data_IF_667176060965
#
_entry.id   IF_667176060965
#
_cell.length_a   1.000
_cell.length_b   1.000
_cell.length_c   1.000
_cell.angle_alpha   90.00
_cell.angle_beta   90.00
_cell.angle_gamma   90.00
#
_symmetry.space_group_name_H-M   'P 1'
#
loop_
_entity.id
_entity.type
_entity.pdbx_description
1 polymer ?
#
# COMPACT_ATOMS: atom_id res chain seq x y z
N UNK A 1 -58.66 14.32 59.11
CA UNK A 1 -57.65 13.86 59.71
C UNK A 1 -56.66 14.08 59.09
N UNK A 2 -55.42 14.90 59.62
CA UNK A 2 -55.06 15.98 60.36
C UNK A 2 -53.78 16.70 59.26
N UNK A 3 -54.08 18.03 58.90
CA UNK A 3 -52.90 18.83 58.56
C UNK A 3 -51.58 19.03 59.68
N UNK A 4 -50.43 18.95 58.80
CA UNK A 4 -49.92 20.70 59.78
C UNK A 4 -48.51 21.24 59.22
N UNK A 5 -48.81 22.09 59.25
CA UNK A 5 -47.67 23.24 57.58
C UNK A 5 -46.29 23.63 58.24
N UNK A 6 -45.86 24.99 57.82
CA UNK A 6 -44.81 25.97 57.58
C UNK A 6 -42.98 25.30 57.84
N UNK A 7 -42.30 25.74 56.98
CA UNK A 7 -41.86 27.39 57.03
C UNK A 7 -41.19 27.24 55.96
N UNK A 8 -40.98 28.70 55.49
CA UNK A 8 -40.29 29.20 54.60
C UNK A 8 -39.07 30.20 54.55
N UNK A 9 -38.24 29.63 53.99
CA UNK A 9 -37.39 31.41 53.84
C UNK A 9 -36.13 30.88 52.82
N UNK A 10 -35.59 31.27 52.08
CA UNK A 10 -34.58 31.68 51.39
C UNK A 10 -33.92 32.86 52.33
N UNK A 11 -32.67 33.50 51.54
CA UNK A 11 -31.86 33.61 50.33
C UNK A 11 -30.27 33.96 50.76
N UNK A 12 -29.80 34.69 49.34
CA UNK A 12 -28.37 34.91 49.07
C UNK A 12 -27.12 34.75 49.50
N UNK A 13 -26.41 34.47 48.22
CA UNK A 13 -25.25 35.41 48.00
C UNK A 13 -24.04 35.55 48.37
N UNK A 14 -22.73 34.99 48.26
CA UNK A 14 -21.23 36.26 48.05
C UNK A 14 -20.08 35.32 47.52
N UNK A 15 -19.78 36.20 46.58
CA UNK A 15 -18.65 36.36 45.91
C UNK A 15 -16.97 36.12 46.96
N UNK A 16 -16.25 35.60 46.50
CA UNK A 16 -14.80 36.30 46.29
C UNK A 16 -13.65 35.34 45.61
N UNK A 17 -13.09 35.74 44.29
CA UNK A 17 -11.79 35.31 44.32
C UNK A 17 -10.74 36.60 45.06
N UNK A 18 -9.40 36.34 45.14
CA UNK A 18 -8.72 36.22 43.99
C UNK A 18 -7.18 35.13 43.92
N UNK A 19 -6.32 35.29 43.35
CA UNK A 19 -4.83 34.93 43.08
C UNK A 19 -3.69 34.63 44.54
N UNK A 20 -2.90 33.70 43.78
CA UNK A 20 -1.42 33.71 43.26
C UNK A 20 -0.78 32.77 43.29
N UNK A 21 0.18 32.39 42.06
CA UNK A 21 1.59 31.91 42.39
C UNK A 21 1.79 30.52 43.22
N UNK A 22 2.38 29.75 42.17
CA UNK A 22 3.65 29.22 41.63
C UNK A 22 3.95 28.22 40.85
N UNK A 23 4.86 28.39 40.19
CA UNK A 23 5.51 27.69 39.15
C UNK A 23 6.56 26.43 39.27
N UNK A 24 5.72 25.41 38.37
CA UNK A 24 7.45 24.49 38.45
C UNK A 24 7.42 24.24 36.72
N UNK A 25 8.56 24.06 36.61
CA UNK A 25 8.77 24.17 34.41
C UNK A 25 9.43 22.37 34.92
N UNK A 26 9.09 22.45 33.52
CA UNK A 26 9.96 21.34 32.43
C UNK A 26 9.48 19.48 32.30
N UNK A 27 9.22 19.05 31.43
CA UNK A 27 8.79 17.93 30.69
C UNK A 27 7.80 18.06 29.67
N UNK A 28 8.04 18.50 28.61
CA UNK A 28 9.35 18.00 27.38
C UNK A 28 8.52 17.29 26.86
N UNK A 29 8.53 18.06 25.38
CA UNK A 29 7.36 16.59 24.23
C UNK A 29 6.26 16.94 24.26
N UNK A 30 5.09 18.00 23.84
CA UNK A 30 3.84 17.27 23.19
C UNK A 30 4.23 18.29 21.62
N UNK A 31 5.12 18.16 20.92
CA UNK A 31 4.98 18.84 19.55
C UNK A 31 3.75 18.46 18.68
N UNK A 32 2.85 18.95 18.74
CA UNK A 32 1.52 19.17 17.70
C UNK A 32 1.43 18.10 16.92
N UNK A 33 1.11 17.48 16.56
CA UNK A 33 0.60 16.54 15.51
C UNK A 33 -0.20 17.31 14.68
N UNK A 34 0.48 18.72 14.16
CA UNK A 34 -0.92 19.38 13.35
C UNK A 34 0.35 20.27 12.37
N UNK A 35 1.22 19.42 11.83
CA UNK A 35 2.01 20.05 10.33
C UNK A 35 1.44 19.42 9.27
N UNK A 36 1.20 19.69 8.50
CA UNK A 36 1.29 19.92 6.42
C UNK A 36 0.78 19.27 5.96
N UNK A 37 -0.16 19.27 4.87
CA UNK A 37 -0.81 18.91 3.86
C UNK A 37 0.13 19.39 3.37
N UNK A 38 1.20 18.62 2.61
CA UNK A 38 2.38 18.27 2.04
C UNK A 38 1.33 18.41 0.73
N UNK A 39 1.62 19.37 -0.40
CA UNK A 39 1.39 19.42 -2.22
C UNK A 39 1.76 17.81 -2.26
N UNK A 40 1.37 16.71 -1.85
CA UNK A 40 1.78 15.19 -2.12
C UNK A 40 1.58 14.74 -3.46
N UNK A 41 1.94 15.10 -4.46
CA UNK A 41 1.52 14.09 -6.04
C UNK A 41 0.71 13.31 -5.86
N UNK A 42 -0.13 13.67 -6.16
CA UNK A 42 -1.61 11.85 -7.05
C UNK A 42 -0.87 11.09 -7.03
N UNK A 43 -0.84 10.12 -6.31
CA UNK A 43 -0.65 8.91 -7.00
C UNK A 43 -1.42 7.94 -7.91
N UNK A 44 -1.33 7.45 -8.93
CA UNK A 44 -1.94 6.88 -9.72
C UNK A 44 -2.95 5.50 -9.49
N UNK A 45 -3.99 5.23 -8.77
CA UNK A 45 -4.40 4.04 -8.57
C UNK A 45 -5.42 3.59 -9.74
N UNK A 46 -5.24 2.14 -9.95
CA UNK A 46 -6.01 1.25 -10.60
C UNK A 46 -7.03 0.28 -9.41
N UNK A 47 -8.74 0.39 -9.85
CA UNK A 47 -9.60 -0.27 -9.32
C UNK A 47 -10.31 -0.84 -9.87
N UNK A 48 -10.26 -2.17 -9.44
CA UNK A 48 -10.89 -3.41 -10.37
C UNK A 48 -11.70 -3.91 -9.32
N UNK A 49 -13.04 -3.69 -9.98
CA UNK A 49 -14.47 -4.66 -9.52
C UNK A 49 -14.36 -5.76 -10.12
N UNK A 50 -14.40 -6.91 -9.38
CA UNK A 50 -14.41 -8.09 -9.99
C UNK A 50 -15.74 -9.21 -9.69
N UNK A 51 -16.48 -9.19 -10.12
CA UNK A 51 -18.07 -10.20 -9.73
C UNK A 51 -18.71 -10.32 -10.94
N UNK A 52 -19.62 -11.85 -10.75
CA UNK A 52 -20.12 -11.86 -11.87
C UNK A 52 -21.34 -10.95 -12.66
N UNK A 53 -21.78 -10.03 -11.47
CA UNK A 53 -22.46 -9.24 -12.55
C UNK A 53 -21.92 -7.96 -13.25
N UNK A 54 -22.28 -8.07 -14.57
CA UNK A 54 -21.72 -7.42 -15.51
C UNK A 54 -21.94 -5.78 -15.93
N UNK A 55 -22.64 -5.27 -14.39
CA UNK A 55 -23.41 -3.79 -14.75
C UNK A 55 -22.51 -2.88 -13.37
N UNK A 56 -21.67 -1.80 -14.38
CA UNK A 56 -21.01 -0.81 -13.69
C UNK A 56 -21.89 0.33 -12.74
N UNK A 57 -22.75 0.12 -13.47
CA UNK A 57 -24.49 0.71 -12.52
C UNK A 57 -24.50 0.32 -11.49
N UNK A 58 -23.92 -1.00 -11.35
CA UNK A 58 -24.63 -1.45 -10.15
C UNK A 58 -22.76 -2.15 -9.36
N UNK A 59 -21.67 -1.19 -9.17
CA UNK A 59 -20.89 -1.19 -8.37
C UNK A 59 -20.82 -0.92 -7.39
N UNK A 60 -21.47 -0.58 -6.43
CA UNK A 60 -21.06 -0.02 -4.96
C UNK A 60 -19.95 -0.07 -3.74
N UNK A 61 -18.96 -0.83 -4.56
CA UNK A 61 -17.71 -1.16 -4.02
C UNK A 61 -16.99 -0.50 -4.79
N UNK A 62 -16.78 -0.69 -5.86
CA UNK A 62 -16.02 0.58 -6.77
C UNK A 62 -16.04 1.80 -6.41
N UNK A 63 -17.41 2.16 -6.76
CA UNK A 63 -17.84 3.22 -6.50
C UNK A 63 -17.26 4.33 -4.97
N UNK A 64 -17.40 3.34 -3.92
CA UNK A 64 -16.80 4.16 -2.89
C UNK A 64 -15.10 3.60 -2.79
N UNK A 65 -14.43 3.36 -3.29
CA UNK A 65 -13.19 3.21 -3.57
C UNK A 65 -13.07 4.40 -4.25
N UNK A 66 -13.33 4.53 -5.44
CA UNK A 66 -13.05 5.37 -6.33
C UNK A 66 -13.05 6.87 -5.23
N UNK A 67 -14.54 7.09 -5.08
CA UNK A 67 -14.75 8.07 -3.96
C UNK A 67 -14.08 8.81 -3.24
N UNK A 68 -13.78 7.94 -2.58
CA UNK A 68 -12.76 7.70 -1.38
C UNK A 68 -11.41 7.91 -1.96
N UNK A 69 -10.60 7.20 -2.71
CA UNK A 69 -9.17 8.09 -3.07
C UNK A 69 -9.51 9.33 -4.12
N UNK A 70 -10.28 9.47 -5.02
CA UNK A 70 -10.38 10.98 -4.94
C UNK A 70 -10.49 12.00 -4.11
N UNK A 71 -11.32 11.85 -3.53
CA UNK A 71 -11.52 12.80 -2.09
C UNK A 71 -10.08 12.64 -1.37
N UNK A 72 -9.69 12.17 -1.36
CA UNK A 72 -8.09 11.94 -0.52
C UNK A 72 -6.64 12.67 -1.69
N UNK A 73 -7.57 13.03 -2.95
CA UNK A 73 -6.64 13.76 -3.80
C UNK A 73 -5.64 12.55 -4.86
N UNK A 74 -6.10 11.59 -4.84
CA UNK A 74 -5.25 10.17 -5.65
C UNK A 74 -5.96 10.72 -7.07
N UNK A 75 -5.55 10.16 -8.25
CA UNK A 75 -5.90 9.71 -9.25
C UNK A 75 -6.28 8.35 -9.82
N UNK A 76 -7.60 8.18 -9.92
CA UNK A 76 -7.75 7.15 -10.53
C UNK A 76 -7.13 6.54 -11.89
N UNK A 77 -5.97 6.21 -12.21
CA UNK A 77 -5.45 6.11 -13.47
C UNK A 77 -6.13 4.91 -14.35
N UNK A 78 -6.98 3.82 -13.75
CA UNK A 78 -8.04 2.79 -14.47
C UNK A 78 -9.17 2.50 -13.30
N UNK A 79 -10.18 2.52 -14.38
CA UNK A 79 -11.79 1.53 -13.50
C UNK A 79 -11.97 0.65 -14.28
N UNK A 80 -11.78 -0.61 -13.68
CA UNK A 80 -12.19 -1.92 -14.50
C UNK A 80 -13.47 -2.56 -13.67
N UNK A 81 -14.13 -3.31 -14.79
CA UNK A 81 -15.41 -4.42 -14.08
C UNK A 81 -15.31 -5.76 -14.94
N UNK A 82 -14.94 -6.92 -14.09
CA UNK A 82 -14.72 -7.69 -14.61
C UNK A 82 -15.42 -9.02 -14.30
N UNK A 83 -15.82 -10.27 -15.16
CA UNK A 83 -16.24 -11.40 -14.26
C UNK A 83 -15.23 -12.08 -13.66
N UNK A 84 -15.71 -12.85 -12.65
CA UNK A 84 -14.59 -13.60 -11.68
C UNK A 84 -14.40 -15.05 -12.37
N UNK A 85 -13.17 -14.35 -13.73
CA UNK A 85 -12.57 -15.77 -13.81
C UNK A 85 -11.17 -15.49 -13.80
N UNK A 86 -10.19 -16.86 -13.43
CA UNK A 86 -8.78 -16.66 -12.89
C UNK A 86 -7.80 -16.09 -13.72
N UNK A 87 -8.25 -16.44 -14.90
CA UNK A 87 -6.95 -15.97 -16.03
C UNK A 87 -7.23 -14.32 -16.16
N UNK A 88 -8.32 -13.99 -16.48
CA UNK A 88 -9.17 -12.30 -16.61
C UNK A 88 -8.51 -11.94 -15.45
N UNK A 89 -8.80 -12.50 -14.78
CA UNK A 89 -8.43 -11.50 -12.73
C UNK A 89 -6.80 -11.30 -13.33
N UNK A 90 -5.80 -12.40 -13.48
CA UNK A 90 -4.53 -12.69 -13.30
C UNK A 90 -3.95 -11.44 -14.80
N UNK A 91 -4.58 -11.57 -15.47
CA UNK A 91 -4.31 -10.92 -16.30
C UNK A 91 -4.44 -9.31 -16.54
N UNK A 92 -5.47 -9.45 -16.13
CA UNK A 92 -5.78 -7.53 -16.10
C UNK A 92 -5.08 -7.02 -14.76
N UNK A 93 -4.50 -7.66 -13.54
CA UNK A 93 -3.61 -7.29 -12.66
C UNK A 93 -2.50 -7.35 -12.64
N UNK A 94 -1.57 -8.42 -13.86
CA UNK A 94 -0.72 -7.92 -14.26
C UNK A 94 -0.50 -6.89 -15.39
N UNK A 95 -1.47 -6.62 -15.93
CA UNK A 95 -1.18 -5.62 -17.00
C UNK A 95 -1.46 -3.91 -16.25
N UNK A 96 -1.83 -4.36 -14.95
CA UNK A 96 -2.21 -2.73 -14.15
C UNK A 96 -0.64 -2.72 -13.50
N UNK A 97 0.40 -3.74 -13.19
CA UNK A 97 1.40 -3.49 -12.53
C UNK A 97 2.28 -3.12 -13.77
N UNK A 98 2.60 -3.16 -15.32
CA UNK A 98 3.65 -2.67 -16.57
C UNK A 98 3.32 -1.54 -16.41
N UNK A 99 1.56 -0.40 -15.68
CA UNK A 99 1.60 0.60 -16.37
C UNK A 99 2.67 1.60 -15.27
N UNK A 100 2.92 2.54 -16.43
CA UNK A 100 3.40 3.54 -15.78
C UNK A 100 3.12 4.43 -15.11
N UNK A 101 1.52 4.46 -15.20
CA UNK A 101 0.95 5.55 -14.54
C UNK A 101 -0.08 4.57 -13.64
N UNK A 102 0.06 3.69 -13.15
CA UNK A 102 -0.65 3.16 -12.12
C UNK A 102 0.58 2.63 -10.95
N UNK A 103 0.28 3.63 -9.75
CA UNK A 103 1.04 3.46 -8.36
C UNK A 103 0.97 2.34 -7.62
N UNK A 104 -0.45 2.47 -7.72
CA UNK A 104 -1.33 1.18 -6.80
C UNK A 104 -2.33 0.72 -7.46
N UNK A 105 -2.33 -1.08 -7.09
CA UNK A 105 -3.38 -2.20 -7.48
C UNK A 105 -4.61 -2.05 -6.07
N UNK A 106 -6.06 -1.61 -6.57
CA UNK A 106 -6.74 -2.37 -5.35
C UNK A 106 -8.13 -3.03 -6.08
N UNK A 107 -8.46 -4.33 -6.23
CA UNK A 107 -9.39 -5.24 -6.16
C UNK A 107 -10.15 -5.00 -5.22
N UNK A 108 -11.97 -5.40 -5.78
CA UNK A 108 -12.71 -5.94 -4.91
C UNK A 108 -13.89 -7.24 -5.05
N UNK A 109 -13.97 -7.26 -4.53
CA UNK A 109 -15.24 -9.08 -4.41
C UNK A 109 -14.00 -10.13 -4.94
N UNK A 110 -14.72 -11.27 -5.28
CA UNK A 110 -14.43 -12.60 -5.63
C UNK A 110 -13.72 -12.86 -4.67
N UNK A 111 -13.65 -12.58 -3.55
CA UNK A 111 -12.54 -13.09 -2.22
C UNK A 111 -13.80 -13.84 -1.24
N UNK A 112 -14.46 -14.42 -1.64
CA UNK A 112 -15.33 -15.45 -0.37
C UNK A 112 -14.88 -16.85 -0.29
N UNK A 113 -15.50 -18.14 0.06
CA UNK A 113 -15.37 -19.02 -0.10
C UNK A 113 -16.15 -20.13 -0.92
N UNK A 114 -16.64 -18.99 -1.68
CA UNK A 114 -17.47 -19.61 -3.16
C UNK A 114 -16.08 -20.49 -3.65
N UNK A 115 -16.86 -21.59 -4.55
CA UNK A 115 -15.69 -22.23 -5.87
C UNK A 115 -15.67 -21.21 -6.91
N UNK A 116 -16.54 -19.68 -7.13
CA UNK A 116 -16.22 -18.77 -8.25
C UNK A 116 -15.31 -18.06 -7.77
N UNK A 117 -14.70 -17.78 -6.86
CA UNK A 117 -14.17 -16.58 -5.66
C UNK A 117 -13.35 -17.04 -6.07
N UNK A 118 -12.36 -16.42 -7.13
CA UNK A 118 -11.13 -16.67 -7.20
C UNK A 118 -10.24 -16.01 -7.39
N UNK A 119 -10.40 -14.85 -6.91
CA UNK A 119 -9.49 -13.05 -6.54
C UNK A 119 -8.56 -13.11 -6.15
N UNK A 120 -8.08 -13.64 -4.51
CA UNK A 120 -7.03 -14.11 -4.22
C UNK A 120 -6.35 -15.41 -5.09
N UNK A 121 -6.72 -16.54 -5.41
CA UNK A 121 -5.88 -17.54 -6.04
C UNK A 121 -5.18 -16.98 -7.14
N UNK A 122 -5.63 -15.94 -8.02
CA UNK A 122 -5.51 -15.15 -8.69
C UNK A 122 -4.32 -14.47 -9.06
N UNK A 123 -4.35 -13.68 -7.96
CA UNK A 123 -3.79 -12.67 -7.28
C UNK A 123 -2.36 -13.09 -6.71
N UNK A 124 -2.32 -13.79 -5.61
CA UNK A 124 -1.48 -14.93 -4.79
C UNK A 124 -0.14 -14.67 -5.85
N UNK A 125 -0.21 -15.31 -6.94
CA UNK A 125 1.18 -15.74 -7.69
C UNK A 125 1.94 -14.48 -8.23
N UNK A 126 1.01 -13.43 -8.38
CA UNK A 126 1.68 -12.57 -8.63
C UNK A 126 2.32 -11.57 -7.85
N UNK A 127 2.27 -11.56 -6.60
CA UNK A 127 3.33 -10.92 -5.30
C UNK A 127 4.66 -11.87 -5.28
N UNK A 128 5.76 -11.07 -5.04
CA UNK A 128 7.11 -11.14 -4.81
C UNK A 128 6.79 -11.38 -3.56
N UNK A 129 6.68 -10.20 -2.71
CA UNK A 129 6.01 -10.12 -1.06
C UNK A 129 4.54 -9.82 -0.65
N UNK A 130 4.16 -10.95 0.25
CA UNK A 130 2.58 -10.63 0.79
C UNK A 130 3.14 -10.07 2.13
N UNK A 131 1.99 -8.89 1.95
CA UNK A 131 1.97 -7.97 3.38
C UNK A 131 1.18 -8.63 4.06
N UNK A 132 1.54 -9.69 4.91
CA UNK A 132 0.54 -10.53 5.59
C UNK A 132 -0.06 -9.90 6.55
N UNK A 133 0.75 -8.65 7.85
CA UNK A 133 0.13 -7.87 8.20
C UNK A 133 -1.78 -6.86 7.65
N UNK A 134 -1.66 -6.50 6.61
CA UNK A 134 -3.09 -6.61 6.17
C UNK A 134 -3.93 -6.92 6.30
N UNK A 135 -3.79 -8.66 6.16
CA UNK A 135 -5.39 -9.23 6.63
C UNK A 135 -5.31 -9.35 7.80
N UNK A 136 -4.16 -9.51 8.84
CA UNK A 136 -4.94 -9.30 10.29
C UNK A 136 -5.21 -8.21 10.41
N UNK A 137 -4.78 -7.06 10.27
CA UNK A 137 -5.08 -5.43 10.53
C UNK A 137 -6.79 -5.41 9.99
N UNK A 138 -6.99 -5.84 8.54
CA UNK A 138 -8.55 -6.09 8.09
C UNK A 138 -9.12 -6.78 8.64
N UNK A 139 -8.64 -7.91 9.68
CA UNK A 139 -9.56 -8.42 10.24
C UNK A 139 -9.77 -8.42 11.98
N UNK A 140 -9.04 -7.43 12.35
CA UNK A 140 -9.00 -6.83 13.82
C UNK A 140 -10.13 -5.84 13.79
N UNK A 141 -10.15 -4.83 12.77
CA UNK A 141 -11.10 -3.43 12.48
C UNK A 141 -12.15 -4.30 12.13
N UNK A 142 -12.12 -5.46 11.36
CA UNK A 142 -13.67 -6.17 10.58
C UNK A 142 -14.57 -6.73 12.09
N UNK A 143 -13.50 -7.00 12.87
CA UNK A 143 -14.22 -7.92 14.06
C UNK A 143 -15.35 -6.55 14.58
N UNK A 144 -14.21 -5.33 15.20
CA UNK A 144 -15.03 -4.41 15.79
C UNK A 144 -16.42 -3.94 14.78
N UNK A 145 -16.42 -4.18 13.95
CA UNK A 145 -17.94 -3.76 12.93
C UNK A 145 -18.63 -4.93 12.60
N UNK A 146 -18.56 -6.24 12.18
CA UNK A 146 -19.46 -7.46 12.09
C UNK A 146 -19.24 -8.61 13.21
N UNK A 147 -18.36 -8.44 13.85
CA UNK A 147 -17.93 -9.85 14.71
C UNK A 147 -17.68 -10.93 14.28
N UNK A 148 -18.00 -11.43 14.98
CA UNK A 148 -17.39 -13.33 14.47
C UNK A 148 -17.67 -13.80 13.08
N UNK A 149 -18.49 -12.83 12.31
CA UNK A 149 -18.79 -13.04 10.63
C UNK A 149 -17.75 -12.43 9.96
N UNK A 150 -16.45 -11.87 10.50
CA UNK A 150 -15.20 -11.55 9.95
C UNK A 150 -14.57 -12.25 9.16
N UNK A 151 -14.78 -13.83 9.70
CA UNK A 151 -14.09 -15.46 9.59
C UNK A 151 -14.54 -16.03 8.28
N UNK A 152 -15.68 -15.43 7.46
CA UNK A 152 -15.97 -15.43 6.21
C UNK A 152 -15.27 -14.29 5.66
N UNK A 153 -14.55 -13.21 5.84
CA UNK A 153 -13.73 -12.56 4.88
C UNK A 153 -12.55 -12.84 4.71
N UNK A 154 -12.14 -12.58 3.49
CA UNK A 154 -10.77 -13.03 3.10
C UNK A 154 -10.06 -11.66 2.19
N UNK A 155 -9.12 -11.63 2.10
CA UNK A 155 -8.22 -10.33 1.98
C UNK A 155 -6.78 -11.00 1.56
N UNK A 156 -6.01 -10.40 0.78
CA UNK A 156 -4.41 -10.56 0.62
C UNK A 156 -4.49 -9.07 -0.08
N UNK A 157 -2.68 -8.58 0.19
CA UNK A 157 -2.30 -7.85 -0.07
C UNK A 157 -0.83 -8.19 -0.34
N UNK A 158 -0.13 -7.41 -1.28
CA UNK A 158 1.67 -7.78 -1.64
C UNK A 158 2.28 -6.58 -1.98
N UNK A 159 3.10 -7.01 -2.90
CA UNK A 159 4.14 -6.33 -3.73
C UNK A 159 4.35 -6.97 -4.76
N UNK A 160 4.56 -6.29 -6.19
CA UNK A 160 4.94 -7.25 -7.27
C UNK A 160 5.19 -6.06 -8.26
N UNK A 161 6.81 -6.26 -8.66
CA UNK A 161 7.16 -4.74 -9.64
C UNK A 161 7.04 -3.39 -9.39
N UNK A 162 7.62 -3.49 -7.56
CA UNK A 162 7.17 -1.87 -6.88
C UNK A 162 5.84 -1.73 -6.79
N UNK A 163 4.53 -2.01 -7.03
CA UNK A 163 2.82 -1.79 -7.43
C UNK A 163 2.56 -2.22 -5.88
N UNK A 164 2.56 -1.66 -5.04
CA UNK A 164 1.63 -2.32 -4.18
C UNK A 164 -0.20 -2.82 -4.69
N UNK A 165 -0.09 -4.05 -3.86
CA UNK A 165 -2.06 -4.75 -4.64
C UNK A 165 -2.78 -5.09 -3.27
N UNK A 166 -3.80 -4.79 -3.33
CA UNK A 166 -4.90 -4.80 -2.08
C UNK A 166 -5.93 -6.01 -2.89
N UNK A 167 -6.61 -6.78 -2.43
CA UNK A 167 -7.97 -7.48 -2.99
C UNK A 167 -8.82 -7.19 -1.48
N UNK A 168 -9.78 -6.58 -1.73
CA UNK A 168 -10.56 -6.28 -0.48
C UNK A 168 -11.94 -7.09 -1.10
N UNK A 169 -12.57 -7.70 -0.11
CA UNK A 169 -14.11 -8.35 -0.31
C UNK A 169 -14.88 -7.04 -1.35
N UNK A 170 -15.90 -7.74 -1.82
CA UNK A 170 -16.77 -6.95 -2.87
C UNK A 170 -18.34 -6.55 -1.91
N UNK A 171 -18.60 -6.58 -0.84
CA UNK A 171 -19.31 -5.64 -0.38
C UNK A 171 -18.93 -4.16 0.28
N UNK A 172 -19.56 -2.93 -0.22
CA UNK A 172 -19.27 -1.94 -0.40
C UNK A 172 -18.54 -1.29 0.82
N UNK A 173 -19.15 -1.59 2.30
CA UNK A 173 -18.93 -1.32 3.72
C UNK A 173 -17.58 -1.93 4.38
N UNK A 174 -17.09 -3.00 3.37
CA UNK A 174 -15.81 -4.11 3.60
C UNK A 174 -14.70 -3.29 3.05
N UNK A 175 -14.71 -2.80 1.72
CA UNK A 175 -14.54 -1.93 0.59
C UNK A 175 -14.01 -0.66 1.18
N UNK A 176 -14.98 0.24 1.52
CA UNK A 176 -14.87 1.16 2.75
C UNK A 176 -13.68 0.92 3.97
N UNK A 177 -13.78 0.46 4.72
CA UNK A 177 -13.11 0.06 5.54
C UNK A 177 -11.65 -0.13 5.36
N UNK A 178 -11.39 -0.97 4.13
CA UNK A 178 -9.80 -1.51 3.89
C UNK A 178 -9.49 -0.13 2.86
N UNK A 179 -10.23 0.53 2.30
CA UNK A 179 -9.49 1.67 2.01
C UNK A 179 -9.09 3.27 2.84
N UNK A 180 -9.97 3.27 3.59
CA UNK A 180 -9.95 4.65 4.52
C UNK A 180 -9.84 4.08 5.80
N UNK A 181 -9.55 2.67 6.45
CA UNK A 181 -8.56 2.62 7.30
C UNK A 181 -7.14 2.46 7.35
N UNK A 182 -6.85 1.65 6.30
CA UNK A 182 -5.61 0.59 5.63
C UNK A 182 -5.40 1.68 4.57
N UNK A 183 -5.32 1.11 3.45
CA UNK A 183 -4.93 1.36 2.05
C UNK A 183 -4.49 3.10 2.21
N UNK A 184 -5.45 4.39 2.44
CA UNK A 184 -5.46 5.90 2.32
C UNK A 184 -4.29 6.34 3.40
N UNK A 185 -4.39 5.43 4.67
CA UNK A 185 -2.88 6.04 5.73
C UNK A 185 -1.67 5.50 4.84
N UNK A 186 -1.35 4.42 4.26
CA UNK A 186 -0.17 3.27 3.77
C UNK A 186 0.47 3.70 2.42
N UNK A 187 -0.52 3.26 1.28
CA UNK A 187 0.08 3.67 0.26
C UNK A 187 0.86 4.08 -0.05
N UNK A 188 0.91 5.59 -0.24
CA UNK A 188 2.25 6.08 0.16
C UNK A 188 3.90 5.71 0.58
N UNK A 189 3.27 5.37 1.63
CA UNK A 189 4.94 4.91 2.51
C UNK A 189 4.99 3.14 1.77
N UNK A 190 4.11 2.65 1.28
CA UNK A 190 4.25 1.82 0.70
C UNK A 190 5.31 1.31 -0.51
N UNK A 191 4.07 2.38 -1.50
CA UNK A 191 4.84 2.67 -2.61
C UNK A 191 6.46 3.65 -2.66
N UNK A 192 6.57 4.41 -1.38
CA UNK A 192 8.07 4.80 -1.58
C UNK A 192 9.11 3.72 -1.09
N UNK A 193 8.56 2.67 -0.28
CA UNK A 193 9.45 1.03 0.23
C UNK A 193 9.91 1.01 -0.95
N UNK A 194 8.57 0.45 -1.60
CA UNK A 194 8.99 -0.60 -3.00
C UNK A 194 9.95 0.04 -3.54
N UNK A 195 9.84 1.40 -4.70
CA UNK A 195 10.83 1.45 -5.33
C UNK A 195 11.89 1.95 -4.96
N UNK A 196 12.34 2.27 -3.79
CA UNK A 196 13.36 2.51 -3.13
C UNK A 196 14.58 1.11 -3.22
N UNK A 197 14.04 0.01 -3.32
CA UNK A 197 14.77 -1.50 -4.17
C UNK A 197 15.39 -1.37 -5.18
N UNK A 198 14.26 -0.90 -5.69
CA UNK A 198 14.63 -0.46 -7.69
C UNK A 198 15.82 0.08 -7.45
N UNK A 199 16.15 1.54 -7.31
CA UNK A 199 17.11 1.83 -7.70
C UNK A 199 17.92 1.51 -6.48
N UNK A 200 18.44 0.74 -5.32
CA UNK A 200 19.50 -0.39 -5.28
C UNK A 200 19.83 -1.26 -6.22
N UNK A 201 18.56 -2.10 -6.48
CA UNK A 201 18.89 -3.15 -7.69
C UNK A 201 19.55 -2.79 -8.78
N UNK A 202 19.49 -1.88 -9.47
CA UNK A 202 19.60 -1.07 -10.58
C UNK A 202 21.23 -0.74 -10.76
N UNK A 203 21.39 0.15 -9.61
CA UNK A 203 23.43 0.40 -9.22
C UNK A 203 23.74 -0.39 -8.87
N UNK A 204 23.58 -1.70 -8.53
CA UNK A 204 24.14 -2.88 -8.02
C UNK A 204 24.57 -3.69 -9.41
N UNK A 205 23.68 -3.69 -10.09
CA UNK A 205 23.49 -4.81 -11.70
C UNK A 205 24.89 -3.55 -12.71
N UNK A 206 24.48 -2.40 -12.83
CA UNK A 206 25.05 -1.66 -13.37
C UNK A 206 26.42 -1.39 -12.75
N UNK A 207 27.16 -1.45 -11.70
CA UNK A 207 28.63 -1.45 -10.98
C UNK A 207 29.28 -3.41 -11.36
N UNK A 208 28.37 -4.30 -11.30
CA UNK A 208 28.80 -5.53 -12.06
C UNK A 208 29.06 -5.34 -13.13
N UNK A 209 28.70 -5.03 -14.10
CA UNK A 209 28.84 -4.90 -15.65
C UNK A 209 29.90 -3.76 -16.04
N UNK A 210 30.20 -2.79 -15.55
CA UNK A 210 31.35 -2.25 -15.15
C UNK A 210 32.56 -2.95 -15.22
N UNK A 211 32.35 -3.66 -13.87
CA UNK A 211 33.76 -4.37 -13.22
C UNK A 211 33.57 -5.95 -14.38
N UNK A 212 32.97 -5.98 -15.13
CA UNK A 212 33.30 -7.05 -16.08
C UNK A 212 33.64 -6.59 -17.07
N UNK A 213 33.22 -5.37 -18.10
CA UNK A 213 34.17 -4.76 -19.17
C UNK A 213 35.80 -4.14 -18.81
N UNK A 214 35.83 -3.79 -17.52
CA UNK A 214 37.26 -3.71 -17.07
C UNK A 214 38.44 -4.96 -17.10
N UNK A 215 37.41 -6.19 -16.64
CA UNK A 215 38.15 -7.41 -16.67
C UNK A 215 38.95 -8.12 -18.16
N UNK A 216 37.63 -7.96 -19.26
CA UNK A 216 38.18 -8.33 -20.39
C UNK A 216 38.81 -6.97 -21.29
N UNK A 217 39.48 -6.38 -20.86
CA UNK A 217 40.79 -4.62 -21.50
C UNK A 217 41.57 -5.46 -20.77
N UNK A 218 41.89 -6.58 -19.72
CA UNK A 218 43.23 -6.43 -18.79
C UNK A 218 44.07 -7.46 -19.90
N UNK A 219 43.18 -8.89 -20.51
CA UNK A 219 44.20 -9.95 -21.23
C UNK A 219 44.18 -9.82 -22.45
N UNK A 220 44.22 -8.22 -23.10
CA UNK A 220 44.55 -8.23 -24.52
C UNK A 220 45.54 -7.69 -24.66
N UNK A 221 47.02 -7.77 -23.64
CA UNK A 221 47.98 -7.09 -23.97
C UNK A 221 49.16 -8.51 -23.29
N UNK A 222 49.30 -9.86 -23.58
CA UNK A 222 50.15 -10.63 -23.13
C UNK A 222 50.72 -11.23 -24.68
N UNK A 223 51.96 -10.66 -25.30
CA UNK A 223 52.94 -11.60 -26.16
C UNK A 223 52.93 -11.10 -27.10
N UNK A 224 53.50 -10.74 -28.35
CA UNK A 224 54.28 -11.45 -29.25
C UNK A 224 55.78 -10.76 -29.75
N UNK A 225 56.41 -10.95 -28.30
CA UNK A 225 58.13 -10.67 -29.04
C UNK A 225 58.76 -11.90 -28.79
N UNK A 226 59.44 -12.76 -29.48
CA UNK A 226 60.38 -13.24 -29.43
C UNK A 226 61.03 -13.46 -30.48
N UNK A 227 62.54 -12.53 -30.40
CA UNK A 227 63.68 -12.59 -31.01
C UNK A 227 64.35 -13.64 -31.96
N UNK A 228 64.08 -13.52 -32.92
CA UNK A 228 64.74 -14.62 -33.76
C UNK A 228 66.12 -13.68 -34.25
N UNK A 229 67.26 -14.07 -33.45
CA UNK A 229 68.93 -13.60 -33.70
C UNK A 229 69.55 -15.21 -34.18
N UNK A 230 69.91 -15.85 -34.90
CA UNK A 230 71.11 -16.37 -35.41
C UNK A 230 72.27 -17.47 -34.83
N UNK A 231 71.84 -18.90 -35.45
CA UNK A 231 73.55 -18.91 -35.58
C UNK A 231 73.65 -19.61 -36.67
N UNK A 232 75.31 -19.33 -37.03
CA UNK A 232 75.83 -19.67 -38.36
C UNK A 232 76.01 -21.11 -38.45
N UNK A 233 76.88 -21.28 -39.59
CA UNK A 233 76.87 -22.96 -40.11
C UNK A 233 77.62 -22.89 -41.46
N UNK A 234 78.42 -23.54 -41.70
CA UNK A 234 79.22 -22.98 -42.72
C UNK A 234 79.39 -24.44 -43.87
N UNK A 235 79.67 -23.70 -45.00
CA UNK A 235 80.54 -24.80 -45.73
C UNK A 235 79.94 -26.18 -47.02
N UNK A 236 80.20 -25.87 -48.03
CA UNK A 236 80.77 -26.65 -48.89
C UNK A 236 79.38 -27.07 -49.95
#
# INVERSE_FOLDING_TARGET
MTADPSRNTSPESRETAPEDEEMNENGDENRTAEEAGTERDPLGVSVVTISADRELESDPAGNVMVTALEEAGHDIATREHIDADHDRVQSIVSRMIDRDDVDVVVTSGATSVEPSDVAIEAVEPLLEKELTAFSELFTALGYEVVGSQIVAARTIAGVADDVPIFCLPGKAPAARLGIEKIILPEMRHLVGVARAHRDESERDEAESEQDSDESEQDEGETTNDTDAESTDGDAR
#
